data_IF_518361168682
#
_entry.id   IF_518361168682
#
_cell.length_a   1.000
_cell.length_b   1.000
_cell.length_c   1.000
_cell.angle_alpha   90.00
_cell.angle_beta   90.00
_cell.angle_gamma   90.00
#
_symmetry.space_group_name_H-M   'P 1'
#
loop_
_entity.id
_entity.type
_entity.pdbx_description
1 polymer ?
#
# COMPACT_ATOMS: atom_id res chain seq x y z
N UNK A 1 -12.98 13.52 1.82
CA UNK A 1 -11.59 13.45 1.31
C UNK A 1 -12.16 12.56 -0.51
N UNK A 2 -11.76 13.74 -1.15
CA UNK A 2 -11.60 13.33 -2.91
C UNK A 2 -11.03 12.02 -3.19
N UNK A 3 -11.04 11.45 -4.78
CA UNK A 3 -9.82 10.42 -5.04
C UNK A 3 -9.14 10.65 -5.21
N UNK A 4 -8.90 12.22 -5.94
CA UNK A 4 -7.61 12.83 -5.86
C UNK A 4 -6.65 13.29 -4.85
N UNK A 5 -7.57 13.39 -3.06
CA UNK A 5 -6.94 13.44 -2.01
C UNK A 5 -6.03 12.44 -1.87
N UNK A 6 -7.31 11.10 -1.93
CA UNK A 6 -7.05 9.70 -1.59
C UNK A 6 -5.27 9.30 -2.08
N UNK A 7 -5.85 9.31 -3.45
CA UNK A 7 -3.92 8.90 -4.22
C UNK A 7 -3.30 9.62 -3.62
N UNK A 8 -3.46 11.14 -3.69
CA UNK A 8 -1.95 12.04 -3.43
C UNK A 8 -1.61 11.60 -1.77
N UNK A 9 -2.23 11.42 -0.53
CA UNK A 9 -1.99 11.31 -0.16
C UNK A 9 -1.51 9.39 0.70
N UNK A 10 -2.46 8.26 -0.39
CA UNK A 10 -1.90 7.06 0.11
C UNK A 10 -1.03 6.65 -1.25
N UNK A 11 -1.20 7.30 -2.12
CA UNK A 11 -0.22 6.40 -3.39
C UNK A 11 1.31 7.22 -3.78
N UNK A 12 2.00 6.45 -4.76
CA UNK A 12 2.97 7.53 -5.24
C UNK A 12 2.48 8.68 -6.40
N UNK A 13 1.00 9.23 -6.75
CA UNK A 13 1.22 9.56 -7.43
C UNK A 13 1.24 8.91 -9.02
N UNK A 14 1.69 7.19 -9.00
CA UNK A 14 1.97 6.43 -10.09
C UNK A 14 0.58 6.22 -11.09
N UNK A 15 0.40 6.19 -12.16
CA UNK A 15 -0.47 5.48 -12.91
C UNK A 15 -1.66 4.42 -12.66
N UNK A 16 -2.47 3.50 -12.26
CA UNK A 16 -2.87 2.25 -11.89
C UNK A 16 -2.92 1.51 -13.09
N UNK A 17 -2.96 0.37 -13.61
CA UNK A 17 -3.29 -0.28 -13.96
C UNK A 17 -4.10 -1.49 -13.85
N UNK A 18 -5.16 -2.01 -14.65
CA UNK A 18 -6.41 -3.09 -14.49
C UNK A 18 -5.65 -4.34 -13.66
N UNK A 19 -4.05 -4.42 -14.26
CA UNK A 19 -3.63 -6.02 -13.60
C UNK A 19 -3.65 -5.78 -11.78
N UNK A 20 -3.52 -4.44 -11.27
CA UNK A 20 -3.15 -4.18 -10.26
C UNK A 20 -4.32 -4.32 -9.52
N UNK A 21 -5.88 -4.04 -10.23
CA UNK A 21 -7.23 -4.42 -9.46
C UNK A 21 -7.50 -6.25 -9.46
N UNK A 22 -6.58 -6.70 -10.56
CA UNK A 22 -6.31 -8.20 -10.58
C UNK A 22 -5.93 -8.77 -9.78
N UNK A 23 -4.43 -8.08 -9.57
CA UNK A 23 -3.75 -9.02 -8.00
C UNK A 23 -4.46 -8.74 -6.63
N UNK A 24 -5.13 -7.99 -6.43
CA UNK A 24 -5.93 -7.11 -5.20
C UNK A 24 -7.19 -8.77 -5.38
N UNK A 25 -8.09 -9.00 -6.23
CA UNK A 25 -8.96 -9.92 -6.79
C UNK A 25 -8.60 -10.78 -6.74
N UNK A 26 -7.23 -11.49 -7.20
CA UNK A 26 -6.65 -13.05 -6.81
C UNK A 26 -6.68 -12.85 -5.27
N UNK A 27 -6.20 -12.28 -4.22
CA UNK A 27 -5.93 -12.17 -2.69
C UNK A 27 -7.23 -12.44 -2.37
N UNK A 28 -8.42 -11.48 -2.74
CA UNK A 28 -9.50 -12.16 -2.37
C UNK A 28 -9.91 -13.34 -2.43
N UNK A 29 -9.91 -13.91 -3.91
CA UNK A 29 -10.35 -15.46 -4.10
C UNK A 29 -9.32 -16.04 -3.40
N UNK A 30 -8.03 -16.17 -2.78
CA UNK A 30 -7.56 -17.13 -1.91
C UNK A 30 -7.90 -17.09 -0.94
N UNK A 31 -8.44 -15.47 -0.41
CA UNK A 31 -9.25 -15.96 1.22
C UNK A 31 -10.84 -16.51 0.68
N UNK A 32 -11.14 -16.52 0.22
CA UNK A 32 -12.74 -16.80 0.13
C UNK A 32 -12.46 -18.57 -0.43
N UNK A 33 -10.99 -19.19 -0.60
CA UNK A 33 -11.07 -20.40 -0.72
C UNK A 33 -10.43 -20.85 0.62
N UNK A 34 -9.71 -20.36 1.47
CA UNK A 34 -9.39 -20.91 2.72
C UNK A 34 -10.46 -20.23 3.78
N UNK A 35 -11.76 -19.75 3.40
CA UNK A 35 -13.17 -19.38 4.69
C UNK A 35 -12.38 -18.18 5.79
N UNK A 36 -11.50 -17.50 5.62
CA UNK A 36 -10.98 -16.33 6.38
C UNK A 36 -11.70 -15.33 6.16
N UNK A 37 -12.90 -14.97 6.61
CA UNK A 37 -13.52 -14.23 6.98
C UNK A 37 -13.33 -12.52 7.13
N UNK A 38 -12.13 -12.66 7.82
CA UNK A 38 -11.58 -11.25 8.26
C UNK A 38 -10.92 -11.15 6.90
N UNK A 39 -9.58 -11.74 6.58
CA UNK A 39 -9.01 -11.64 5.03
C UNK A 39 -10.15 -11.31 4.30
N UNK A 40 -10.83 -12.15 3.89
CA UNK A 40 -12.25 -11.45 2.42
C UNK A 40 -12.35 -10.43 3.13
N UNK A 41 -12.81 -9.58 4.13
CA UNK A 41 -13.38 -8.08 4.42
C UNK A 41 -12.26 -7.47 3.99
N UNK A 42 -11.05 -7.37 4.62
CA UNK A 42 -9.68 -7.13 4.22
C UNK A 42 -9.59 -6.62 2.26
N UNK A 43 -9.23 -8.55 1.65
CA UNK A 43 -9.04 -7.89 0.35
C UNK A 43 -10.18 -7.35 -0.58
N UNK A 44 -11.69 -7.68 -0.08
CA UNK A 44 -12.80 -7.01 -0.34
C UNK A 44 -12.61 -5.31 -0.65
N UNK A 45 -12.09 -4.90 0.55
CA UNK A 45 -12.14 -3.41 0.47
C UNK A 45 -10.37 -2.89 -0.25
N UNK A 46 -9.55 -3.50 -0.62
CA UNK A 46 -8.40 -3.45 -1.17
C UNK A 46 -8.53 -3.91 -2.47
N UNK A 47 -9.91 -4.46 -3.13
CA UNK A 47 -9.95 -4.38 -4.28
C UNK A 47 -10.89 -2.85 -4.87
N UNK A 48 -11.91 -2.71 -3.61
CA UNK A 48 -12.59 -1.70 -4.07
C UNK A 48 -11.79 -0.25 -4.11
N UNK A 49 -11.10 -0.08 -3.45
CA UNK A 49 -9.73 0.88 -3.54
C UNK A 49 -9.36 1.23 -4.72
N UNK A 50 -8.60 -0.32 -5.53
CA UNK A 50 -7.56 -0.45 -6.64
C UNK A 50 -8.89 -0.13 -8.12
N UNK A 51 -9.70 -0.60 -8.08
CA UNK A 51 -10.88 -0.47 -8.86
C UNK A 51 -11.56 1.12 -9.03
N UNK A 52 -11.60 2.29 -7.48
CA UNK A 52 -11.63 3.30 -7.95
C UNK A 52 -10.61 3.73 -8.44
N UNK A 53 -9.33 3.57 -7.80
CA UNK A 53 -8.29 4.43 -8.57
C UNK A 53 -7.74 4.65 -9.67
N UNK A 54 -8.20 2.82 -10.24
CA UNK A 54 -8.11 2.63 -11.51
C UNK A 54 -8.90 3.11 -12.65
N UNK A 55 -10.30 3.84 -12.16
CA UNK A 55 -11.51 4.10 -12.67
C UNK A 55 -11.38 5.53 -12.70
N UNK A 56 -10.65 6.23 -11.86
CA UNK A 56 -10.16 7.63 -11.92
C UNK A 56 -9.29 8.05 -13.16
N UNK A 57 -7.62 7.11 -13.30
CA UNK A 57 -6.98 7.17 -14.24
C UNK A 57 -7.12 6.57 -15.58
N UNK A 58 -8.10 5.29 -15.14
CA UNK A 58 -8.87 5.15 -17.00
C UNK A 58 -10.10 6.76 -17.64
N UNK A 59 -10.49 6.93 -16.73
CA UNK A 59 -11.98 7.36 -17.50
C UNK A 59 -12.20 9.11 -16.79
N UNK A 60 -11.18 9.32 -15.72
CA UNK A 60 -11.21 10.83 -15.29
C UNK A 60 -12.31 10.83 -14.35
N UNK A 61 -12.49 9.78 -13.78
CA UNK A 61 -13.96 9.58 -12.62
C UNK A 61 -13.49 10.60 -11.57
N UNK A 62 -13.90 12.15 -11.42
CA UNK A 62 -14.02 12.55 -10.32
C UNK A 62 -15.10 11.99 -8.73
N UNK A 63 -14.52 12.74 -7.76
CA UNK A 63 -15.71 12.56 -6.84
C UNK A 63 -15.33 12.24 -5.40
N UNK A 64 -15.42 11.54 -4.49
CA UNK A 64 -15.42 11.27 -3.07
C UNK A 64 -14.91 9.99 -2.91
N UNK A 65 -14.15 9.65 -2.39
CA UNK A 65 -13.52 8.39 -1.64
C UNK A 65 -14.52 7.35 -1.50
N UNK A 66 -14.98 6.06 -2.00
CA UNK A 66 -15.90 5.36 -1.61
C UNK A 66 -16.16 5.17 -0.12
N UNK A 67 -17.00 5.22 0.80
CA UNK A 67 -17.05 4.89 2.13
C UNK A 67 -16.39 3.33 2.85
N UNK A 68 -16.36 2.70 1.60
CA UNK A 68 -15.72 1.41 1.73
C UNK A 68 -13.92 1.63 1.80
N UNK A 69 -13.31 2.66 1.15
CA UNK A 69 -12.03 2.90 0.76
C UNK A 69 -11.86 3.83 2.20
N UNK A 70 -12.39 4.58 2.87
CA UNK A 70 -12.15 5.49 3.87
C UNK A 70 -12.17 4.44 5.33
N UNK A 71 -12.86 2.86 5.38
CA UNK A 71 -12.26 2.10 6.55
C UNK A 71 -10.63 1.64 6.05
N UNK A 72 -10.46 1.97 5.02
CA UNK A 72 -8.82 1.26 4.90
C UNK A 72 -7.88 2.51 5.30
N UNK A 73 -8.32 3.79 5.52
CA UNK A 73 -7.66 5.28 5.57
C UNK A 73 -6.58 5.21 6.59
N UNK A 74 -7.44 4.19 7.98
CA UNK A 74 -6.56 4.45 9.24
C UNK A 74 -5.85 3.26 9.55
N UNK A 75 -5.43 1.46 8.40
CA UNK A 75 -4.77 1.05 7.96
C UNK A 75 -3.46 1.61 7.54
N UNK A 76 -3.61 2.51 6.33
CA UNK A 76 -2.74 3.03 5.22
C UNK A 76 -2.14 4.15 6.27
N UNK A 77 -3.04 4.93 7.38
CA UNK A 77 -2.08 6.11 8.21
C UNK A 77 -0.70 5.12 9.03
N UNK A 78 -1.19 4.50 9.93
CA UNK A 78 -0.69 3.47 10.05
C UNK A 78 0.73 3.08 9.86
N UNK A 79 0.30 2.04 8.29
CA UNK A 79 1.75 2.16 7.38
C UNK A 79 2.84 3.29 7.26
N UNK A 80 2.18 4.00 6.81
CA UNK A 80 3.09 5.92 6.69
C UNK A 80 3.89 5.78 7.68
N UNK A 81 3.57 5.54 9.30
CA UNK A 81 4.73 5.98 10.17
C UNK A 81 5.93 5.09 9.84
N UNK A 82 5.77 3.80 9.84
CA UNK A 82 6.59 2.59 9.52
C UNK A 82 7.43 3.05 8.11
N UNK A 83 6.70 3.50 6.93
CA UNK A 83 7.25 3.86 5.93
C UNK A 83 8.37 5.28 6.61
N UNK A 84 7.97 6.49 6.83
CA UNK A 84 8.89 7.20 7.46
C UNK A 84 9.94 6.62 7.87
N UNK A 85 10.13 5.72 8.99
CA UNK A 85 11.26 5.04 9.38
C UNK A 85 12.16 4.77 8.81
N UNK A 86 11.29 3.72 7.77
CA UNK A 86 12.27 2.94 6.48
C UNK A 86 12.80 3.84 5.68
N UNK A 87 12.49 4.66 5.25
CA UNK A 87 13.04 6.06 4.74
C UNK A 87 14.54 6.64 5.45
N UNK A 88 13.64 6.97 6.48
CA UNK A 88 15.33 7.53 7.79
C UNK A 88 15.82 6.67 7.55
N UNK A 89 16.08 5.47 8.20
CA UNK A 89 16.68 4.36 8.24
C UNK A 89 17.57 4.37 7.03
N UNK A 90 16.93 4.53 5.61
CA UNK A 90 18.12 4.14 4.42
C UNK A 90 18.74 5.60 3.86
N UNK A 91 18.24 6.67 4.51
CA UNK A 91 19.13 8.09 4.08
C UNK A 91 18.05 8.76 2.87
N UNK A 92 17.01 8.47 2.83
CA UNK A 92 15.55 8.78 2.05
C UNK A 92 15.03 10.23 3.40
N UNK A 93 14.38 11.23 2.79
CA UNK A 93 13.40 11.58 3.15
C UNK A 93 12.60 11.68 3.90
N UNK A 94 11.68 11.47 4.85
CA UNK A 94 10.77 11.19 5.23
C UNK A 94 9.29 11.34 4.51
N UNK A 95 9.31 12.28 3.98
CA UNK A 95 8.50 12.95 3.35
C UNK A 95 8.37 12.50 2.10
N UNK A 96 9.01 12.00 1.37
CA UNK A 96 9.31 11.64 -0.25
C UNK A 96 8.36 10.83 -0.63
N UNK A 97 7.19 10.09 -0.36
CA UNK A 97 6.24 9.60 -1.00
C UNK A 97 5.16 9.38 -0.10
N UNK A 98 3.80 9.45 -0.53
CA UNK A 98 2.80 9.19 0.44
C UNK A 98 2.63 7.47 0.16
N UNK A 99 3.20 6.76 0.07
CA UNK A 99 3.36 4.77 -0.12
C UNK A 99 3.12 4.79 1.33
N UNK A 100 1.57 4.00 1.12
CA UNK A 100 0.96 3.18 2.41
C UNK A 100 1.05 1.85 2.35
N UNK A 101 2.27 1.09 1.06
CA UNK A 101 1.98 -0.37 0.94
C UNK A 101 2.43 -1.12 1.63
N UNK A 102 2.34 -2.20 1.89
CA UNK A 102 2.43 -3.85 2.73
C UNK A 102 3.97 -4.13 3.25
N UNK A 103 4.22 -2.84 4.24
CA UNK A 103 5.91 -3.28 4.71
C UNK A 103 6.43 -4.64 5.37
N UNK A 104 5.14 -5.35 5.37
CA UNK A 104 5.34 -6.93 6.28
C UNK A 104 6.22 -7.38 5.65
N UNK A 105 5.79 -7.49 4.42
CA UNK A 105 6.36 -8.46 3.19
C UNK A 105 7.78 -8.06 2.33
N UNK A 106 9.19 -8.28 2.93
CA UNK A 106 10.43 -8.22 2.52
C UNK A 106 10.75 -7.23 0.92
N UNK A 107 9.76 -8.57 0.02
CA UNK A 107 9.98 -8.36 -1.20
C UNK A 107 9.41 -7.28 -1.60
N UNK A 108 8.14 -6.60 -1.01
CA UNK A 108 7.26 -5.48 -1.29
C UNK A 108 8.08 -3.92 -0.67
N UNK A 109 8.89 -4.41 0.12
CA UNK A 109 9.89 -3.09 0.68
C UNK A 109 10.99 -3.14 -0.18
N UNK A 110 11.97 -4.10 -0.66
CA UNK A 110 12.76 -4.60 -1.64
C UNK A 110 12.40 -3.41 -2.87
N UNK A 111 11.58 -4.05 -3.26
CA UNK A 111 10.55 -3.55 -4.84
C UNK A 111 10.30 -1.82 -4.46
N UNK A 112 10.09 -1.67 -3.67
CA UNK A 112 9.63 -0.32 -3.44
C UNK A 112 11.12 0.62 -3.67
N UNK A 113 11.99 0.37 -2.73
CA UNK A 113 13.22 1.01 -2.43
C UNK A 113 14.17 0.99 -3.12
N UNK A 114 14.29 0.11 -4.22
CA UNK A 114 14.90 -0.13 -5.49
C UNK A 114 14.73 1.01 -6.37
N UNK A 115 13.16 1.61 -6.45
CA UNK A 115 12.66 2.71 -7.74
C UNK A 115 13.17 3.86 -7.18
N UNK A 116 13.22 4.10 -5.68
CA UNK A 116 14.01 5.53 -4.97
C UNK A 116 15.82 5.29 -4.98
N UNK A 117 16.39 4.35 -5.36
CA UNK A 117 17.92 3.89 -5.54
C UNK A 117 18.85 3.28 -4.71
N UNK A 118 17.92 2.78 -3.77
CA UNK A 118 18.51 2.04 -2.48
C UNK A 118 18.30 0.44 -2.90
N UNK A 119 19.68 -0.08 -2.60
CA UNK A 119 20.45 -1.26 -2.95
C UNK A 119 19.28 -2.31 -2.02
N UNK A 120 19.42 -4.10 -2.62
CA UNK A 120 18.48 -4.83 -2.56
C UNK A 120 19.08 -5.04 -0.64
N UNK A 121 20.38 -4.41 -0.37
CA UNK A 121 21.25 -4.96 1.02
C UNK A 121 20.75 -4.05 1.80
N UNK A 122 20.47 -2.96 1.71
CA UNK A 122 19.93 -1.41 2.72
C UNK A 122 18.53 -1.97 2.94
N UNK A 123 17.92 -2.28 1.68
CA UNK A 123 16.45 -2.65 1.92
C UNK A 123 16.26 -4.02 2.80
N UNK A 124 16.79 -4.76 2.48
CA UNK A 124 16.23 -6.44 3.65
C UNK A 124 16.94 -5.77 4.95
N UNK A 125 18.14 -5.04 4.90
CA UNK A 125 18.49 -4.38 6.44
C UNK A 125 17.22 -3.61 7.13
N UNK A 126 16.98 -2.01 6.33
CA UNK A 126 15.94 -1.57 6.88
C UNK A 126 14.85 -2.42 7.49
N UNK A 127 14.34 -3.39 6.47
CA UNK A 127 13.37 -4.03 6.76
C UNK A 127 13.97 -5.18 8.07
N UNK A 128 14.28 -5.67 8.39
CA UNK A 128 14.54 -6.72 9.34
C UNK A 128 14.53 -5.67 10.42
N UNK A 129 15.52 -4.44 10.75
CA UNK A 129 15.78 -3.18 11.65
C UNK A 129 14.06 -2.83 11.89
N UNK A 130 13.52 -2.36 10.98
CA UNK A 130 12.40 -1.26 11.84
C UNK A 130 10.66 -2.34 11.67
N UNK A 131 10.84 -3.64 10.71
CA UNK A 131 10.01 -4.04 10.43
C UNK A 131 9.88 -5.49 11.75
N UNK A 132 10.59 -6.46 11.47
CA UNK A 132 10.86 -7.47 12.29
C UNK A 132 11.31 -7.46 13.82
N UNK A 133 12.29 -6.43 14.04
CA UNK A 133 12.41 -6.24 15.59
C UNK A 133 11.51 -5.37 16.43
N UNK A 134 10.41 -4.75 15.76
CA UNK A 134 9.10 -4.36 16.33
C UNK A 134 7.87 -5.08 16.26
N UNK A 135 7.94 -6.68 15.40
CA UNK A 135 6.98 -7.63 15.57
C UNK A 135 7.71 -8.99 16.94
N UNK A 136 8.99 -8.62 17.48
CA UNK A 136 9.46 -9.20 18.21
C UNK A 136 9.16 -8.97 19.78
N UNK A 137 8.51 -7.99 20.09
CA UNK A 137 8.56 -7.47 21.46
C UNK A 137 7.01 -6.95 21.50
#
# INVERSE_FOLDING_TARGET
MTIEEYIKKYSRGNRFYFRDVLVEFCELLGAIFKFNRLKIEEEFRDVCVHLQIWLYYQFGIKGEAWAVNMKAAGKYDARQIVWRKIYSFVGLNEDISGYSGNYLKVKKVVNHLARLGVNDEGAKEAHKKIVLKNLGN
#
